data_IF_763537551949
#
_entry.id   IF_763537551949
#
_cell.length_a   1.000
_cell.length_b   1.000
_cell.length_c   1.000
_cell.angle_alpha   90.00
_cell.angle_beta   90.00
_cell.angle_gamma   90.00
#
_symmetry.space_group_name_H-M   'P 1'
#
loop_
_entity.id
_entity.type
_entity.pdbx_description
1 polymer ?
#
# COMPACT_ATOMS: atom_id res chain seq x y z
N UNK A 1 -11.06 18.00 21.29
CA UNK A 1 -11.95 18.71 20.08
C UNK A 1 -10.38 19.59 18.79
N UNK A 2 -10.89 20.09 17.74
CA UNK A 2 -10.26 20.90 16.72
C UNK A 2 -9.25 21.57 17.64
N UNK A 3 -10.06 22.66 18.50
CA UNK A 3 -8.55 23.68 19.55
C UNK A 3 -8.04 23.24 19.70
N UNK A 4 -8.34 21.96 20.62
CA UNK A 4 -6.97 21.09 21.43
C UNK A 4 -5.82 20.75 20.73
N UNK A 5 -6.44 20.27 19.72
CA UNK A 5 -5.22 19.56 18.60
C UNK A 5 -4.44 20.87 18.35
N UNK A 6 -4.86 22.29 17.74
CA UNK A 6 -4.14 22.46 17.40
C UNK A 6 -3.56 23.69 18.14
N UNK A 7 -3.91 23.71 19.44
CA UNK A 7 -3.00 24.14 20.46
C UNK A 7 -1.79 23.34 21.10
N UNK A 8 -2.07 22.05 21.23
CA UNK A 8 -0.72 20.60 21.58
C UNK A 8 0.11 21.07 20.12
N UNK A 9 -0.62 21.29 18.66
CA UNK A 9 0.71 21.09 17.52
C UNK A 9 1.04 22.33 17.57
N UNK A 10 1.12 23.80 18.08
CA UNK A 10 1.49 24.90 18.34
C UNK A 10 2.67 24.99 19.30
N UNK A 11 2.13 24.29 20.20
CA UNK A 11 3.16 24.43 21.61
C UNK A 11 3.90 23.30 21.53
N UNK A 12 4.02 22.01 20.94
CA UNK A 12 5.55 21.50 20.61
C UNK A 12 6.03 21.72 19.19
N UNK A 13 5.58 22.00 18.73
CA UNK A 13 6.27 22.32 17.11
C UNK A 13 5.32 24.21 16.90
N UNK A 14 6.23 24.98 16.97
CA UNK A 14 5.49 26.12 17.01
C UNK A 14 6.03 26.37 14.91
N UNK A 15 6.67 25.99 14.72
CA UNK A 15 6.84 26.19 13.34
C UNK A 15 6.70 25.16 12.48
N UNK A 16 5.80 24.47 12.85
CA UNK A 16 4.81 23.57 11.97
C UNK A 16 3.91 24.11 10.51
N UNK A 17 3.80 24.22 9.31
CA UNK A 17 2.42 24.98 8.68
C UNK A 17 1.28 23.82 8.34
N UNK A 18 0.54 24.08 9.43
CA UNK A 18 -0.36 23.03 9.43
C UNK A 18 -1.90 23.67 8.40
N UNK A 19 -2.04 22.78 7.64
CA UNK A 19 -3.07 22.77 6.49
C UNK A 19 -4.71 22.78 7.48
N UNK A 20 -4.54 21.53 8.22
CA UNK A 20 -5.68 21.04 8.70
C UNK A 20 -5.57 19.88 9.29
N UNK A 21 -7.00 19.10 10.09
CA UNK A 21 -7.39 18.19 10.73
C UNK A 21 -8.24 16.86 9.82
N UNK A 22 -7.64 16.15 9.14
CA UNK A 22 -7.92 14.88 8.49
C UNK A 22 -8.88 14.39 9.29
N UNK A 23 -10.02 14.33 9.74
CA UNK A 23 -11.38 12.67 9.99
C UNK A 23 -11.47 12.25 9.18
N UNK A 24 -10.93 10.90 9.33
CA UNK A 24 -11.08 9.81 8.76
C UNK A 24 -11.94 8.62 9.95
N UNK A 25 -13.12 7.84 8.84
CA UNK A 25 -13.84 6.83 9.82
C UNK A 25 -12.42 5.65 10.16
N UNK A 26 -12.55 5.37 11.08
CA UNK A 26 -11.77 4.11 11.73
C UNK A 26 -12.57 2.96 11.53
N UNK A 27 -11.20 2.28 10.43
CA UNK A 27 -11.85 1.18 10.43
C UNK A 27 -11.48 -0.56 10.68
N UNK A 28 -12.41 -1.49 10.98
CA UNK A 28 -12.50 -2.71 11.73
C UNK A 28 -11.15 -3.50 11.09
N UNK A 29 -10.36 -4.41 12.09
CA UNK A 29 -9.21 -4.59 11.61
C UNK A 29 -9.42 -5.93 10.24
N UNK A 30 -8.32 -5.69 9.35
CA UNK A 30 -7.95 -6.79 8.52
C UNK A 30 -6.83 -7.17 8.79
N UNK A 31 -6.22 -8.22 7.28
CA UNK A 31 -5.28 -8.22 7.06
C UNK A 31 -4.34 -7.13 6.36
N UNK A 32 -3.32 -6.41 7.02
CA UNK A 32 -2.40 -5.65 6.46
C UNK A 32 -1.21 -5.83 5.38
N UNK A 33 -1.82 -5.17 4.10
CA UNK A 33 -0.82 -5.38 2.97
C UNK A 33 0.35 -4.56 2.56
N UNK A 34 1.02 -4.70 1.94
CA UNK A 34 1.27 -3.29 1.17
C UNK A 34 1.57 -3.40 -0.27
N UNK A 35 1.42 -2.67 -0.89
CA UNK A 35 1.23 -2.02 -2.59
C UNK A 35 2.06 -0.75 -3.13
N UNK A 36 3.16 -1.20 -3.39
CA UNK A 36 4.22 -0.40 -3.65
C UNK A 36 4.43 -0.17 -5.08
N UNK A 37 4.71 0.76 -5.67
CA UNK A 37 5.71 1.44 -7.31
C UNK A 37 6.50 1.92 -6.61
N UNK A 38 7.95 1.63 -7.71
CA UNK A 38 9.01 2.19 -7.84
C UNK A 38 9.71 2.59 -9.14
N UNK A 39 10.22 3.23 -9.83
CA UNK A 39 11.14 3.39 -10.87
C UNK A 39 12.36 2.94 -10.72
N UNK A 40 12.83 1.76 -11.22
CA UNK A 40 14.04 1.22 -11.16
C UNK A 40 15.29 1.74 -12.76
N UNK A 41 15.88 2.08 -12.36
CA UNK A 41 16.59 2.60 -13.89
C UNK A 41 17.13 1.57 -14.77
N UNK A 42 17.02 0.26 -14.70
CA UNK A 42 17.00 -0.99 -15.31
C UNK A 42 16.25 -1.37 -16.07
N UNK A 43 14.88 -1.63 -15.24
CA UNK A 43 13.71 -2.23 -15.68
C UNK A 43 12.41 -1.38 -15.62
N UNK A 44 12.57 -0.07 -15.02
CA UNK A 44 11.61 0.92 -15.40
C UNK A 44 10.45 1.04 -14.24
N UNK A 45 9.23 0.66 -14.54
CA UNK A 45 8.53 0.79 -13.30
C UNK A 45 8.10 -0.54 -12.71
N UNK A 46 8.57 -0.49 -11.28
CA UNK A 46 8.77 -2.17 -10.63
C UNK A 46 7.55 -2.00 -9.70
N UNK A 47 6.47 -2.50 -9.32
CA UNK A 47 5.67 -3.04 -8.85
C UNK A 47 5.96 -4.04 -7.54
N UNK A 48 5.39 -3.71 -6.02
CA UNK A 48 6.14 -4.47 -4.86
C UNK A 48 4.54 -4.91 -4.41
N UNK A 49 4.57 -6.37 -3.88
CA UNK A 49 3.68 -6.13 -2.68
C UNK A 49 3.85 -7.50 -1.87
N UNK A 50 3.40 -7.25 -0.26
CA UNK A 50 4.21 -7.76 0.56
C UNK A 50 2.85 -7.44 1.84
N UNK A 51 3.10 -8.71 2.75
CA UNK A 51 2.29 -8.23 4.31
C UNK A 51 2.89 -7.32 5.00
N UNK A 52 1.70 -6.42 5.07
CA UNK A 52 2.35 -5.03 6.22
C UNK A 52 3.11 -5.90 7.44
N UNK A 53 3.16 -4.62 8.26
CA UNK A 53 3.99 -4.84 9.50
C UNK A 53 5.57 -5.71 9.44
N UNK A 54 5.45 -6.86 10.62
CA UNK A 54 7.07 -7.60 10.72
C UNK A 54 7.00 -8.15 9.29
N UNK A 55 6.06 -8.64 8.89
CA UNK A 55 6.93 -9.56 7.73
C UNK A 55 7.58 -8.86 6.54
N UNK A 56 7.07 -6.93 5.99
CA UNK A 56 8.25 -6.82 5.43
C UNK A 56 9.27 -5.93 6.44
N UNK A 57 8.96 -5.47 7.93
CA UNK A 57 10.23 -4.69 8.04
C UNK A 57 11.19 -5.51 8.45
N UNK A 58 10.77 -6.98 9.01
CA UNK A 58 11.77 -7.77 9.20
C UNK A 58 12.48 -9.07 8.59
N UNK A 59 11.27 -9.81 8.08
CA UNK A 59 11.45 -11.24 7.29
C UNK A 59 11.70 -10.31 5.78
N UNK A 60 11.83 -9.39 5.00
CA UNK A 60 11.76 -9.00 3.62
C UNK A 60 10.79 -9.80 2.80
N UNK A 61 9.68 -10.07 3.28
CA UNK A 61 8.69 -10.96 2.54
C UNK A 61 7.79 -10.53 1.17
N UNK A 62 8.62 -9.93 0.29
CA UNK A 62 8.11 -9.39 -0.47
C UNK A 62 8.14 -10.15 -1.84
N UNK A 63 7.59 -9.71 -3.00
CA UNK A 63 7.45 -10.29 -4.40
C UNK A 63 7.39 -8.66 -5.79
N UNK A 64 8.16 -9.05 -6.41
CA UNK A 64 8.05 -8.15 -7.64
C UNK A 64 7.88 -8.37 -8.66
N UNK A 65 7.28 -7.56 -9.51
CA UNK A 65 6.79 -7.29 -11.28
C UNK A 65 6.79 -5.95 -11.91
N UNK A 66 7.97 -6.13 -12.95
CA UNK A 66 8.02 -4.94 -13.62
C UNK A 66 6.78 -4.94 -14.49
N UNK A 67 6.68 -3.10 -14.33
CA UNK A 67 5.26 -3.29 -14.86
C UNK A 67 5.25 -2.90 -16.53
N UNK A 68 4.13 -2.90 -17.59
CA UNK A 68 2.89 -3.44 -17.04
C UNK A 68 2.98 -4.78 -16.96
N UNK A 69 1.81 -5.08 -16.00
CA UNK A 69 1.59 -6.59 -15.19
C UNK A 69 0.82 -7.18 -15.68
N UNK A 70 0.02 -8.69 -15.99
CA UNK A 70 -1.27 -8.79 -16.52
C UNK A 70 -2.05 -9.66 -14.77
N UNK A 71 -3.19 -9.38 -14.63
CA UNK A 71 -3.78 -9.67 -12.90
C UNK A 71 -3.55 -11.49 -12.43
N UNK A 72 -3.14 -12.01 -14.01
CA UNK A 72 -2.93 -13.38 -13.80
C UNK A 72 -1.25 -13.27 -13.01
N UNK A 73 -0.32 -12.77 -13.67
CA UNK A 73 0.93 -12.45 -13.29
C UNK A 73 0.95 -11.68 -11.84
N UNK A 74 0.16 -11.06 -11.50
CA UNK A 74 -0.11 -10.38 -10.25
C UNK A 74 -0.40 -11.56 -8.93
N UNK A 75 -2.08 -12.51 -9.55
CA UNK A 75 -1.97 -13.29 -9.02
C UNK A 75 -1.26 -14.98 -8.49
N UNK A 76 0.22 -14.62 -9.41
CA UNK A 76 1.59 -15.38 -8.65
C UNK A 76 2.63 -15.16 -8.38
N UNK A 77 2.85 -13.30 -7.48
CA UNK A 77 3.21 -12.35 -7.49
C UNK A 77 2.79 -13.08 -5.86
N UNK A 78 1.46 -12.63 -5.57
CA UNK A 78 0.63 -12.87 -4.77
C UNK A 78 1.20 -14.18 -3.88
N UNK A 79 1.07 -14.99 -4.46
CA UNK A 79 1.45 -16.48 -4.03
C UNK A 79 2.60 -17.06 -3.77
N UNK A 80 3.79 -15.81 -4.72
CA UNK A 80 5.00 -16.06 -4.15
C UNK A 80 5.78 -15.52 -2.54
N UNK A 81 5.24 -15.11 -2.01
CA UNK A 81 5.42 -14.13 -0.58
C UNK A 81 4.97 -15.40 0.08
N UNK A 82 5.93 -15.71 1.46
CA UNK A 82 5.94 -17.05 2.15
C UNK A 82 4.88 -17.14 3.20
N UNK A 83 4.52 -15.61 3.46
CA UNK A 83 3.34 -15.46 4.37
C UNK A 83 1.78 -15.46 3.69
N UNK A 84 2.05 -16.05 1.88
CA UNK A 84 0.81 -15.82 1.51
C UNK A 84 -0.37 -17.09 1.91
N UNK A 85 -0.15 -18.07 3.02
CA UNK A 85 -0.83 -19.06 3.69
C UNK A 85 -2.02 -18.37 4.79
N UNK A 86 -1.47 -16.84 5.26
CA UNK A 86 -2.40 -15.60 6.08
C UNK A 86 -3.42 -15.56 5.53
N UNK A 87 -3.12 -14.91 4.25
CA UNK A 87 -4.23 -15.10 3.68
C UNK A 87 -5.25 -15.56 3.12
N UNK A 88 -5.02 -16.88 2.99
CA UNK A 88 -6.05 -17.89 3.06
C UNK A 88 -7.10 -18.17 4.20
N UNK A 89 -6.54 -17.90 5.60
CA UNK A 89 -6.57 -17.94 6.47
C UNK A 89 -5.99 -18.23 7.69
N UNK A 90 -5.93 -18.47 8.96
CA UNK A 90 -5.34 -19.40 10.23
C UNK A 90 -6.13 -19.47 11.17
N UNK A 91 -5.94 -20.53 11.85
CA UNK A 91 -6.68 -21.35 12.92
C UNK A 91 -8.69 -20.81 13.08
N UNK A 92 -8.80 -21.07 11.80
CA UNK A 92 -10.16 -20.81 11.64
C UNK A 92 -11.12 -19.69 10.81
N UNK A 93 -9.85 -19.14 10.93
CA UNK A 93 -10.03 -17.71 10.23
C UNK A 93 -10.63 -17.79 8.74
N UNK A 94 -11.42 -16.71 7.85
CA UNK A 94 -11.89 -16.73 6.66
C UNK A 94 -11.00 -16.62 6.10
N UNK A 95 -10.82 -16.93 4.86
CA UNK A 95 -9.52 -16.47 3.27
C UNK A 95 -10.65 -15.13 3.07
N UNK A 96 -9.13 -14.12 2.78
CA UNK A 96 -9.22 -12.84 2.52
C UNK A 96 -9.69 -12.60 1.04
N UNK A 97 -10.17 -11.53 0.39
CA UNK A 97 -10.52 -11.47 -0.86
C UNK A 97 -9.25 -11.09 -1.95
N UNK A 98 -8.36 -11.68 -2.04
CA UNK A 98 -7.54 -11.81 -3.00
C UNK A 98 -7.83 -11.02 -4.43
N UNK A 99 -9.12 -11.40 -4.53
CA UNK A 99 -9.17 -10.26 -6.22
C UNK A 99 -9.07 -9.45 -5.79
N UNK A 100 -9.90 -8.37 -4.66
CA UNK A 100 -9.41 -7.21 -4.46
C UNK A 100 -8.12 -6.58 -4.60
N UNK A 101 -7.11 -7.71 -3.73
CA UNK A 101 -5.76 -7.27 -3.74
C UNK A 101 -5.41 -7.17 -5.37
N UNK A 102 -5.47 -8.08 -6.21
CA UNK A 102 -5.10 -8.27 -7.53
C UNK A 102 -5.64 -7.06 -7.93
N UNK A 103 -6.94 -6.55 -7.98
CA UNK A 103 -7.28 -5.21 -8.63
C UNK A 103 -6.55 -4.32 -8.03
N UNK A 104 -6.48 -3.73 -6.59
CA UNK A 104 -5.48 -2.77 -5.95
C UNK A 104 -4.34 -2.88 -6.86
N UNK A 105 -3.13 -3.87 -6.84
CA UNK A 105 -2.14 -4.21 -7.83
C UNK A 105 -2.05 -3.34 -9.51
N UNK A 106 -3.12 -4.41 -10.32
CA UNK A 106 -3.26 -3.95 -11.37
C UNK A 106 -3.30 -2.51 -11.20
N UNK A 107 -4.07 -1.55 -10.36
CA UNK A 107 -4.93 -0.32 -10.97
C UNK A 107 -3.71 0.42 -10.86
N UNK A 108 -2.81 0.11 -9.86
CA UNK A 108 -1.53 0.89 -9.39
C UNK A 108 -0.82 0.48 -10.47
N UNK A 109 -0.40 -0.24 -11.36
CA UNK A 109 0.43 -0.71 -12.45
C UNK A 109 -0.18 -0.11 -13.56
N UNK A 110 -1.38 0.62 -14.07
CA UNK A 110 -2.35 1.30 -14.93
C UNK A 110 -1.83 2.34 -14.60
N UNK A 111 -1.51 3.05 -13.54
CA UNK A 111 -1.36 4.74 -12.48
C UNK A 111 -0.25 4.82 -12.57
N UNK A 112 0.93 4.13 -12.50
CA UNK A 112 2.42 4.56 -12.74
C UNK A 112 2.57 4.52 -14.46
N UNK A 113 2.31 3.37 -14.84
CA UNK A 113 2.35 3.32 -16.35
C UNK A 113 2.06 4.74 -17.00
N UNK A 114 0.69 5.28 -16.82
CA UNK A 114 0.03 6.01 -17.64
C UNK A 114 1.16 7.51 -17.24
N UNK A 115 1.40 7.73 -15.95
CA UNK A 115 1.96 8.74 -15.29
C UNK A 115 3.57 8.77 -15.36
N UNK A 116 4.24 8.39 -16.57
CA UNK A 116 5.76 8.48 -15.88
C UNK A 116 6.41 9.51 -14.91
N UNK A 117 5.72 10.87 -14.56
CA UNK A 117 6.23 11.79 -13.12
C UNK A 117 5.95 10.93 -11.73
N UNK A 118 5.46 9.88 -11.49
CA UNK A 118 4.63 9.17 -10.84
C UNK A 118 6.32 7.97 -9.98
N UNK A 119 7.02 8.89 -9.49
CA UNK A 119 8.77 8.15 -9.42
C UNK A 119 8.78 7.15 -8.25
N UNK A 120 7.77 7.02 -7.66
CA UNK A 120 7.28 6.01 -6.33
C UNK A 120 5.94 6.53 -6.18
N UNK A 121 5.26 5.31 -5.87
CA UNK A 121 3.86 5.46 -4.82
C UNK A 121 3.86 4.11 -3.91
N UNK A 122 3.31 4.32 -2.99
CA UNK A 122 3.48 3.14 -1.52
C UNK A 122 1.79 3.42 -0.95
N UNK A 123 0.91 2.17 -1.02
CA UNK A 123 -0.03 2.34 -0.47
C UNK A 123 0.24 1.50 0.67
N UNK A 124 0.45 2.19 2.27
CA UNK A 124 0.96 1.24 3.07
C UNK A 124 0.16 1.68 4.52
N UNK A 125 -0.74 1.01 4.80
CA UNK A 125 -1.26 -0.17 4.94
C UNK A 125 -2.50 -0.15 3.56
N UNK A 126 -2.50 -1.24 2.84
CA UNK A 126 -3.72 -1.72 2.02
C UNK A 126 -4.29 -2.87 3.03
N UNK A 127 -5.67 -2.17 4.04
CA UNK A 127 -5.87 -3.27 4.86
C UNK A 127 -6.61 -4.18 3.85
N UNK A 128 -6.97 -5.43 3.58
CA UNK A 128 -8.16 -6.57 3.56
C UNK A 128 -8.49 -7.44 4.37
N UNK A 129 -10.03 -7.80 3.44
CA UNK A 129 -11.00 -8.07 5.05
C UNK A 129 -11.76 -9.68 3.35
N UNK A 130 -12.40 -10.37 4.62
CA UNK A 130 -13.17 -11.45 3.59
C UNK A 130 -13.43 -10.89 2.40
N UNK A 131 -14.12 -9.74 2.41
CA UNK A 131 -14.99 -9.12 1.46
C UNK A 131 -14.22 -7.46 0.64
N UNK A 132 -13.39 -7.39 -0.12
CA UNK A 132 -13.02 -6.44 -0.53
C UNK A 132 -11.68 -5.94 0.39
N UNK A 133 -11.15 -4.70 -0.46
CA UNK A 133 -9.95 -4.39 0.31
C UNK A 133 -10.00 -2.27 0.19
N UNK A 134 -9.16 -1.85 1.50
CA UNK A 134 -9.10 -0.49 1.64
C UNK A 134 -7.73 -0.29 1.89
N UNK A 135 -7.53 1.37 0.91
CA UNK A 135 -5.95 1.58 1.23
C UNK A 135 -6.55 2.75 2.58
N UNK A 136 -5.43 2.63 3.46
CA UNK A 136 -5.69 3.13 4.74
C UNK A 136 -4.83 4.39 4.99
N UNK A 137 -3.85 4.66 4.00
CA UNK A 137 -2.96 5.39 4.01
C UNK A 137 -2.02 5.49 2.09
N UNK A 138 -1.75 6.19 1.98
CA UNK A 138 -0.87 6.36 0.62
C UNK A 138 0.05 7.76 0.08
N UNK A 139 1.30 7.46 -0.38
CA UNK A 139 2.13 8.06 -0.47
C UNK A 139 2.14 8.01 -1.63
N UNK A 140 2.65 9.00 -2.83
CA UNK A 140 3.30 9.19 -4.37
C UNK A 140 4.18 10.63 -3.87
N UNK A 141 5.17 10.12 -4.64
CA UNK A 141 6.38 11.18 -4.76
C UNK A 141 6.40 11.25 -6.54
N UNK A 142 6.59 12.21 -6.44
CA UNK A 142 6.35 13.14 -8.05
C UNK A 142 7.34 13.52 -8.89
N UNK A 143 8.59 13.24 -9.90
CA UNK A 143 9.25 14.22 -10.07
C UNK A 143 8.91 15.02 -11.36
N UNK A 144 9.14 15.97 -10.94
CA UNK A 144 8.69 17.39 -12.14
C UNK A 144 10.05 17.64 -12.66
N UNK A 145 9.76 17.16 -14.18
CA UNK A 145 10.66 17.30 -15.11
C UNK A 145 10.99 19.08 -14.99
N UNK A 146 12.37 19.81 -14.84
CA UNK A 146 12.28 21.61 -14.92
C UNK A 146 11.84 21.85 -16.77
#
# INVERSE_FOLDING_TARGET
GYEAIMRNCRQNVPKANIRGIEIAKMVPHGVETIVGATTDSSFGKVLMFGLGGIYVEVLKDVAFRVAPVSKREIGKMIREISSYPLLLGVRGEKRKDIGSIINSIYRVGVLVNRFPEISELDINPLMVYEKGAKALDARINIEVKK
#
